data_IF_729098500273
#
_entry.id   IF_729098500273
#
_cell.length_a   1.000
_cell.length_b   1.000
_cell.length_c   1.000
_cell.angle_alpha   90.00
_cell.angle_beta   90.00
_cell.angle_gamma   90.00
#
_symmetry.space_group_name_H-M   'P 1'
#
loop_
_entity.id
_entity.type
_entity.pdbx_description
1 polymer ?
#
# COMPACT_ATOMS: atom_id res chain seq x y z
N UNK A 1 0.94 22.25 -9.42
CA UNK A 1 1.58 21.24 -8.55
C UNK A 1 1.13 19.67 -7.53
N UNK A 2 1.93 18.50 -8.30
CA UNK A 2 1.48 17.57 -7.78
C UNK A 2 1.96 17.18 -6.09
N UNK A 3 1.00 17.47 -5.22
CA UNK A 3 0.99 17.16 -4.08
C UNK A 3 1.05 15.79 -3.75
N UNK A 4 2.27 15.30 -3.55
CA UNK A 4 3.02 13.87 -3.72
C UNK A 4 2.21 13.08 -2.64
N UNK A 5 1.59 11.66 -2.60
CA UNK A 5 1.00 11.03 -2.15
C UNK A 5 2.04 10.24 -0.52
N UNK A 6 1.42 10.86 0.41
CA UNK A 6 2.04 10.24 1.59
C UNK A 6 2.22 8.87 2.38
N UNK A 7 3.08 8.17 2.43
CA UNK A 7 2.67 6.65 3.24
C UNK A 7 3.29 6.57 4.59
N UNK A 8 2.99 5.96 5.30
CA UNK A 8 3.45 5.52 6.74
C UNK A 8 3.52 3.53 6.22
N UNK A 9 4.47 3.45 6.90
CA UNK A 9 4.88 2.19 7.24
C UNK A 9 6.01 1.88 8.15
N UNK A 10 5.68 0.22 8.62
CA UNK A 10 6.00 -0.11 10.09
C UNK A 10 6.37 -1.56 9.41
N UNK A 11 7.65 -2.03 10.81
CA UNK A 11 7.33 -3.90 10.45
C UNK A 11 8.12 -4.37 11.65
N UNK A 12 7.96 -5.34 12.05
CA UNK A 12 8.30 -6.28 12.90
C UNK A 12 8.79 -7.79 12.58
N UNK A 13 10.24 -7.94 13.08
CA UNK A 13 10.83 -9.03 13.00
C UNK A 13 10.66 -9.87 13.82
N UNK A 14 11.10 -11.41 14.24
CA UNK A 14 11.27 -12.41 15.10
C UNK A 14 12.15 -13.36 14.06
N UNK A 15 13.47 -13.31 15.57
CA UNK A 15 14.00 -14.40 15.10
C UNK A 15 13.90 -15.88 15.63
N UNK A 16 13.53 -17.06 15.33
CA UNK A 16 12.57 -17.77 15.68
C UNK A 16 14.01 -18.58 16.40
N UNK A 17 14.63 -19.11 15.37
CA UNK A 17 16.34 -19.98 16.16
C UNK A 17 17.78 -19.28 15.59
N UNK A 18 18.48 -19.90 15.86
CA UNK A 18 19.89 -19.24 15.01
C UNK A 18 19.63 -19.35 13.80
N UNK A 19 19.26 -20.14 13.02
CA UNK A 19 19.04 -20.31 11.81
C UNK A 19 18.11 -19.70 10.79
N UNK A 20 17.10 -19.52 11.44
CA UNK A 20 15.44 -18.97 11.09
C UNK A 20 15.17 -18.17 11.46
N UNK A 21 14.38 -16.73 10.67
CA UNK A 21 14.09 -15.29 10.81
C UNK A 21 12.63 -15.02 9.68
N UNK A 22 11.83 -14.22 10.50
CA UNK A 22 10.85 -14.06 9.66
C UNK A 22 10.40 -12.38 10.08
N UNK A 23 10.05 -11.75 9.23
CA UNK A 23 9.55 -10.29 9.33
C UNK A 23 8.10 -10.16 8.82
N UNK A 24 7.57 -9.60 9.22
CA UNK A 24 6.14 -8.77 9.32
C UNK A 24 5.87 -7.53 8.94
N UNK A 25 5.66 -6.55 7.30
CA UNK A 25 5.71 -5.44 7.40
C UNK A 25 4.34 -4.96 6.54
N UNK A 26 3.89 -3.80 6.86
CA UNK A 26 2.46 -3.63 6.53
C UNK A 26 3.04 -1.85 6.29
N UNK A 27 2.11 -1.47 4.92
CA UNK A 27 2.39 -0.12 4.46
C UNK A 27 1.10 0.39 4.19
N UNK A 28 1.05 1.48 4.92
CA UNK A 28 -0.15 2.42 4.60
C UNK A 28 0.26 3.61 3.23
N UNK A 29 -0.91 3.59 2.37
CA UNK A 29 -0.70 4.83 1.06
C UNK A 29 -1.82 5.82 1.94
N UNK A 30 -1.31 6.68 2.27
CA UNK A 30 -2.90 7.72 2.73
C UNK A 30 -3.03 8.78 1.58
N UNK A 31 -3.87 9.46 1.42
CA UNK A 31 -4.70 10.18 0.45
C UNK A 31 -3.68 11.48 0.23
N UNK A 32 -3.45 11.82 -0.79
CA UNK A 32 -3.15 13.43 -1.46
C UNK A 32 -4.76 14.06 -1.86
N UNK A 33 -5.15 14.96 -0.99
CA UNK A 33 -6.39 15.37 -1.21
C UNK A 33 -5.38 16.88 -2.33
N UNK A 34 -5.98 16.37 -3.53
CA UNK A 34 -5.96 17.48 -4.54
C UNK A 34 -7.07 18.65 -4.87
N UNK A 35 -6.96 19.53 -4.49
CA UNK A 35 -7.39 20.79 -4.79
C UNK A 35 -6.63 21.33 -6.27
N UNK A 36 -7.57 21.00 -7.00
CA UNK A 36 -7.56 21.40 -8.63
C UNK A 36 -8.45 22.16 -8.87
N UNK A 37 -8.57 23.39 -9.07
CA UNK A 37 -10.22 24.51 -9.29
C UNK A 37 -9.60 24.35 -10.76
N UNK A 38 -10.39 23.72 -11.57
CA UNK A 38 -10.43 23.61 -12.96
C UNK A 38 -11.95 24.45 -13.47
N UNK A 39 -11.53 25.57 -13.50
CA UNK A 39 -12.70 26.57 -14.00
C UNK A 39 -12.77 26.07 -15.42
N UNK A 40 -14.09 25.87 -15.67
CA UNK A 40 -14.42 25.14 -17.44
C UNK A 40 -16.15 26.37 -16.40
N UNK A 41 -16.50 26.71 -18.09
CA UNK A 41 -16.82 28.08 -17.72
C UNK A 41 -18.78 27.64 -17.85
N UNK A 42 -18.88 26.56 -17.79
CA UNK A 42 -20.27 26.14 -17.47
C UNK A 42 -20.71 24.99 -16.48
N UNK A 43 -19.84 24.36 -16.27
CA UNK A 43 -20.01 23.08 -15.39
C UNK A 43 -18.61 23.14 -14.31
N UNK A 44 -18.80 22.41 -12.85
CA UNK A 44 -17.78 22.21 -12.21
C UNK A 44 -18.12 20.95 -11.73
N UNK A 45 -18.08 19.76 -11.90
CA UNK A 45 -18.46 18.50 -11.72
C UNK A 45 -16.45 17.83 -10.84
N UNK A 46 -16.56 17.48 -9.82
CA UNK A 46 -15.79 17.76 -8.71
C UNK A 46 -15.38 15.68 -8.39
N UNK A 47 -15.03 15.59 -9.24
CA UNK A 47 -14.92 13.58 -8.67
C UNK A 47 -13.45 13.76 -8.02
N UNK A 48 -14.11 13.74 -6.78
CA UNK A 48 -13.04 13.51 -5.33
C UNK A 48 -12.91 12.08 -5.10
N UNK A 49 -11.99 11.23 -6.42
CA UNK A 49 -11.99 9.87 -6.23
C UNK A 49 -10.65 9.62 -5.33
N UNK A 50 -11.20 8.98 -3.97
CA UNK A 50 -10.02 8.60 -3.06
C UNK A 50 -9.51 7.54 -3.05
N UNK A 51 -7.98 7.30 -3.59
CA UNK A 51 -7.37 5.91 -3.40
C UNK A 51 -6.97 5.79 -2.67
N UNK A 52 -6.94 4.97 -1.54
CA UNK A 52 -5.89 4.15 -0.92
C UNK A 52 -6.10 3.09 -0.27
N UNK A 53 -4.03 2.56 -0.61
CA UNK A 53 -3.85 1.29 -0.76
C UNK A 53 -2.90 0.61 0.70
N UNK A 54 -3.31 -0.80 1.22
CA UNK A 54 -2.65 -0.65 2.08
C UNK A 54 -1.88 -2.37 1.41
N UNK A 55 -0.57 -2.08 1.62
CA UNK A 55 0.42 -3.49 1.57
C UNK A 55 0.56 -4.26 2.70
N UNK A 56 1.01 -5.51 2.85
CA UNK A 56 1.15 -6.25 3.83
C UNK A 56 2.40 -6.96 3.16
N UNK A 57 3.28 -7.25 3.58
CA UNK A 57 4.23 -8.32 3.08
C UNK A 57 5.15 -9.26 4.41
N UNK A 58 5.01 -10.50 4.26
CA UNK A 58 5.71 -11.92 5.28
C UNK A 58 6.28 -12.15 4.57
N UNK A 59 7.61 -11.96 5.14
CA UNK A 59 9.04 -13.05 4.65
C UNK A 59 10.00 -13.69 5.80
N UNK A 60 10.87 -14.96 5.07
CA UNK A 60 11.31 -15.84 6.26
C UNK A 60 12.40 -15.94 5.64
N UNK A 61 13.72 -16.15 6.50
CA UNK A 61 14.72 -16.88 6.00
C UNK A 61 15.12 -17.86 6.35
N UNK A 62 15.95 -18.83 5.69
CA UNK A 62 16.80 -19.44 6.34
C UNK A 62 18.53 -19.31 6.35
N UNK A 63 19.14 -19.65 7.06
CA UNK A 63 20.66 -19.66 7.33
C UNK A 63 21.56 -21.25 6.52
N UNK A 64 21.74 -21.14 5.23
CA UNK A 64 22.19 -22.10 4.75
C UNK A 64 23.36 -22.97 5.57
N UNK A 65 24.15 -22.01 5.88
CA UNK A 65 25.59 -22.86 6.88
C UNK A 65 26.62 -21.43 6.81
N UNK A 66 27.36 -21.68 7.69
CA UNK A 66 28.58 -20.86 7.98
C UNK A 66 29.57 -21.20 7.82
N UNK A 67 30.31 -20.31 6.43
CA UNK A 67 31.62 -20.88 6.41
C UNK A 67 32.91 -19.93 5.97
N UNK A 68 33.84 -19.84 7.17
CA UNK A 68 35.09 -18.82 7.23
C UNK A 68 34.76 -17.46 8.15
N UNK A 69 33.17 -17.72 9.05
CA UNK A 69 32.50 -16.75 8.98
C UNK A 69 31.42 -15.91 8.28
N UNK A 70 31.41 -16.79 7.27
CA UNK A 70 30.61 -15.43 6.39
C UNK A 70 29.02 -17.06 6.80
N UNK A 71 27.85 -16.43 6.37
CA UNK A 71 26.58 -17.49 6.61
C UNK A 71 25.41 -16.49 5.66
N UNK A 72 25.89 -16.96 4.35
CA UNK A 72 24.11 -16.51 3.51
C UNK A 72 23.20 -17.12 3.71
N UNK A 73 22.18 -16.61 3.48
CA UNK A 73 20.92 -17.27 3.49
C UNK A 73 20.15 -16.67 2.55
N UNK A 74 18.65 -17.68 2.47
CA UNK A 74 17.69 -17.73 1.38
C UNK A 74 16.48 -17.36 2.46
N UNK A 75 15.73 -16.69 1.42
CA UNK A 75 14.32 -15.92 1.97
C UNK A 75 13.41 -16.61 0.77
N UNK A 76 11.88 -16.49 1.08
CA UNK A 76 10.67 -16.68 0.17
C UNK A 76 9.79 -15.28 1.29
N UNK A 77 8.95 -14.45 0.67
CA UNK A 77 7.73 -13.86 0.91
C UNK A 77 7.07 -13.80 0.30
N UNK A 78 5.88 -14.21 0.96
CA UNK A 78 4.28 -13.47 0.29
C UNK A 78 3.55 -11.93 0.72
N UNK A 79 3.37 -11.63 -0.27
CA UNK A 79 2.74 -10.46 -0.21
C UNK A 79 1.12 -10.21 -0.76
N UNK A 80 0.33 -9.07 -0.61
CA UNK A 80 -0.92 -8.86 -0.59
C UNK A 80 -1.10 -6.92 -0.38
N UNK A 81 -1.40 -6.96 -1.60
CA UNK A 81 -2.01 -5.38 -1.44
C UNK A 81 -3.51 -4.73 -1.66
N UNK A 82 -3.89 -4.40 -0.83
CA UNK A 82 -5.33 -4.25 -0.95
C UNK A 82 -5.76 -2.57 -1.22
N UNK A 83 -6.14 -2.33 -2.48
CA UNK A 83 -6.76 -1.27 -2.74
C UNK A 83 -8.35 -0.74 -2.23
N UNK A 84 -8.52 0.69 -1.98
CA UNK A 84 -9.69 1.31 -1.60
C UNK A 84 -9.79 2.05 -2.47
N UNK A 85 -11.35 2.53 -3.31
CA UNK A 85 -11.15 3.54 -3.91
C UNK A 85 -12.45 4.27 -3.22
N UNK A 86 -12.58 5.96 -3.34
CA UNK A 86 -14.16 6.17 -2.41
C UNK A 86 -14.76 6.34 -3.99
N UNK A 87 -16.54 6.07 -3.23
CA UNK A 87 -17.34 6.39 -4.24
C UNK A 87 -17.07 7.95 -5.71
N UNK A 88 -17.23 7.25 -6.98
CA UNK A 88 -17.40 8.13 -7.93
C UNK A 88 -19.11 8.61 -7.69
N UNK A 89 -19.40 9.63 -7.59
CA UNK A 89 -20.53 10.62 -7.69
C UNK A 89 -20.57 11.22 -9.27
N UNK A 90 -21.60 10.02 -9.94
CA UNK A 90 -21.65 10.82 -11.33
C UNK A 90 -23.16 12.23 -10.85
N UNK A 91 -23.17 13.43 -11.28
CA UNK A 91 -23.92 14.02 -11.35
C UNK A 91 -25.21 14.05 -12.50
N UNK A 92 -24.99 13.03 -13.34
CA UNK A 92 -26.05 12.88 -14.60
C UNK A 92 -26.94 11.62 -14.34
N UNK A 93 -26.20 10.56 -13.57
CA UNK A 93 -27.12 9.07 -13.16
C UNK A 93 -27.05 8.75 -11.79
N UNK A 94 -28.41 8.24 -11.13
CA UNK A 94 -28.46 7.80 -9.85
C UNK A 94 -27.88 6.52 -9.28
N UNK A 95 -26.93 6.37 -10.12
CA UNK A 95 -25.96 5.47 -10.18
C UNK A 95 -24.86 5.27 -8.88
N UNK A 96 -25.36 5.04 -7.67
CA UNK A 96 -24.54 4.56 -6.63
C UNK A 96 -23.74 3.44 -6.84
N UNK A 97 -22.61 3.75 -7.26
CA UNK A 97 -21.89 2.34 -7.31
C UNK A 97 -20.57 2.24 -6.05
N UNK A 98 -20.93 1.71 -5.02
CA UNK A 98 -19.98 0.92 -3.97
C UNK A 98 -19.02 0.57 -3.96
N UNK A 99 -18.09 1.30 -4.91
CA UNK A 99 -16.31 0.47 -5.24
C UNK A 99 -15.87 -0.55 -3.93
N UNK A 100 -16.32 -1.56 -3.70
CA UNK A 100 -15.55 -2.18 -2.60
C UNK A 100 -14.60 -3.27 -3.33
N UNK A 101 -13.57 -3.26 -3.37
CA UNK A 101 -12.64 -4.47 -3.46
C UNK A 101 -13.54 -5.67 -3.02
#
# INVERSE_FOLDING_TARGET
DLKGGFSLGGGVGYKINEHFRTDLTADYWFKSNFNGATSDLTTTSTEVSKMSALLVLANAYVDIGTWHGITPYVGAGIGGARVKWDTVYDPNTTESNPGTS
#
